data_IF_807987557203
#
_entry.id   IF_807987557203
#
_cell.length_a   1.000
_cell.length_b   1.000
_cell.length_c   1.000
_cell.angle_alpha   90.00
_cell.angle_beta   90.00
_cell.angle_gamma   90.00
#
_symmetry.space_group_name_H-M   'P 1'
#
loop_
_entity.id
_entity.type
_entity.pdbx_description
1 polymer ?
#
# COMPACT_ATOMS: atom_id res chain seq x y z
N UNK A 1 -11.78 -8.71 44.74
CA UNK A 1 -11.99 -9.82 43.98
C UNK A 1 -11.92 -9.34 42.58
N UNK A 2 -10.30 -8.69 42.12
CA UNK A 2 -9.76 -8.36 40.71
C UNK A 2 -10.19 -9.27 39.71
N UNK A 3 -11.55 -9.07 38.55
CA UNK A 3 -11.73 -9.54 37.57
C UNK A 3 -10.55 -9.15 36.47
N UNK A 4 -9.20 -9.83 36.20
CA UNK A 4 -8.81 -9.77 34.90
C UNK A 4 -9.19 -9.94 33.36
N UNK A 5 -9.73 -8.73 33.73
CA UNK A 5 -10.75 -8.88 32.31
C UNK A 5 -9.60 -9.04 31.24
N UNK A 6 -9.80 -9.73 30.27
CA UNK A 6 -9.35 -10.90 29.31
C UNK A 6 -8.52 -10.09 27.13
N UNK A 7 -7.27 -9.25 28.09
CA UNK A 7 -6.84 -8.38 27.25
C UNK A 7 -5.36 -9.42 26.05
N UNK A 8 -5.18 -10.21 26.96
CA UNK A 8 -4.08 -11.45 26.10
C UNK A 8 -4.38 -12.25 25.58
N UNK A 9 -5.40 -12.82 25.61
CA UNK A 9 -5.86 -13.95 24.14
C UNK A 9 -6.50 -13.03 23.10
N UNK A 10 -6.98 -11.88 22.96
CA UNK A 10 -7.96 -11.41 22.08
C UNK A 10 -6.85 -10.75 21.21
N UNK A 11 -5.97 -10.33 21.65
CA UNK A 11 -4.80 -9.88 21.09
C UNK A 11 -3.67 -10.86 20.24
N UNK A 12 -3.53 -11.75 21.16
CA UNK A 12 -2.55 -13.11 20.47
C UNK A 12 -3.65 -13.97 19.18
N UNK A 13 -5.02 -13.87 19.75
CA UNK A 13 -5.68 -14.23 18.44
C UNK A 13 -6.28 -13.34 17.03
N UNK A 14 -6.01 -11.90 17.60
CA UNK A 14 -6.43 -11.38 16.31
C UNK A 14 -4.74 -11.22 15.22
N UNK A 15 -3.30 -11.67 16.27
CA UNK A 15 -2.32 -11.54 15.53
C UNK A 15 -1.97 -12.63 14.99
N UNK A 16 -3.06 -13.82 15.47
CA UNK A 16 -2.70 -15.59 14.69
C UNK A 16 -3.79 -15.58 13.20
N UNK A 17 -4.50 -14.34 13.30
CA UNK A 17 -4.94 -14.63 11.99
C UNK A 17 -5.01 -13.67 11.30
N UNK A 18 -4.37 -12.58 11.32
CA UNK A 18 -3.66 -11.77 10.49
C UNK A 18 -2.14 -12.87 9.86
N UNK A 19 -1.51 -13.31 10.69
CA UNK A 19 -0.36 -14.09 10.51
C UNK A 19 -0.93 -15.45 9.73
N UNK A 20 -1.91 -15.95 10.03
CA UNK A 20 -2.52 -16.75 8.57
C UNK A 20 -2.96 -16.56 7.40
N UNK A 21 -3.63 -15.34 7.43
CA UNK A 21 -4.13 -14.76 6.63
C UNK A 21 -2.97 -14.45 5.47
N UNK A 22 -1.98 -14.15 5.79
CA UNK A 22 -0.80 -13.09 5.36
C UNK A 22 -0.10 -14.40 4.41
N UNK A 23 0.42 -15.78 5.33
CA UNK A 23 0.92 -16.71 4.97
C UNK A 23 0.24 -17.47 3.72
N UNK A 24 -1.11 -17.11 4.04
CA UNK A 24 -2.11 -18.19 2.67
C UNK A 24 -1.94 -17.35 1.56
N UNK A 25 -2.22 -15.74 1.58
CA UNK A 25 -2.02 -14.65 0.56
C UNK A 25 -0.68 -15.02 -0.57
N UNK A 26 0.52 -15.16 0.54
CA UNK A 26 1.60 -14.93 -0.24
C UNK A 26 2.00 -16.69 -0.72
N UNK A 27 1.15 -17.79 -0.55
CA UNK A 27 1.31 -18.94 -0.83
C UNK A 27 0.56 -19.24 -1.99
N UNK A 28 -0.25 -18.53 -1.87
CA UNK A 28 -1.59 -19.20 -2.65
C UNK A 28 -2.48 -18.03 -3.67
N UNK A 29 -2.24 -16.97 -3.56
CA UNK A 29 -2.84 -15.53 -4.30
C UNK A 29 -4.09 -15.64 -3.52
N UNK A 30 -4.50 -14.06 -3.83
CA UNK A 30 -5.82 -13.80 -2.77
C UNK A 30 -7.41 -14.69 -4.15
N UNK A 31 -6.80 -14.59 -4.73
CA UNK A 31 -8.21 -16.00 -5.61
C UNK A 31 -8.21 -17.07 -4.45
N UNK A 32 -7.30 -17.72 -3.81
CA UNK A 32 -7.45 -18.86 -3.63
C UNK A 32 -7.60 -19.06 -1.84
N UNK A 33 -7.38 -17.57 -1.22
CA UNK A 33 -7.51 -17.32 0.19
C UNK A 33 -8.97 -17.62 0.66
N UNK A 34 -9.24 -18.27 1.19
CA UNK A 34 -10.59 -18.24 1.87
C UNK A 34 -10.97 -18.19 3.20
N UNK A 35 -12.24 -17.59 4.13
CA UNK A 35 -12.49 -17.38 5.36
C UNK A 35 -12.18 -18.91 6.37
N UNK A 36 -12.19 -19.43 5.31
CA UNK A 36 -12.49 -20.89 6.11
C UNK A 36 -10.89 -21.61 6.18
N UNK A 37 -10.14 -21.34 5.63
CA UNK A 37 -8.83 -21.64 5.29
C UNK A 37 -7.66 -20.96 6.31
N UNK A 38 -8.75 -19.72 6.46
CA UNK A 38 -7.64 -18.43 7.56
C UNK A 38 -7.97 -18.92 8.66
N UNK A 39 -9.60 -19.27 9.17
CA UNK A 39 -10.14 -19.63 10.67
C UNK A 39 -9.31 -21.29 10.91
N UNK A 40 -9.37 -22.50 9.69
CA UNK A 40 -8.15 -23.20 10.14
C UNK A 40 -6.77 -23.30 10.25
N UNK A 41 -6.55 -22.36 9.64
CA UNK A 41 -4.58 -22.68 9.80
C UNK A 41 -4.44 -21.48 11.10
N UNK A 42 -5.23 -20.83 11.84
CA UNK A 42 -5.45 -19.20 12.90
C UNK A 42 -5.66 -20.46 14.28
N UNK A 43 -6.39 -21.30 14.25
CA UNK A 43 -7.19 -22.58 15.08
C UNK A 43 -7.82 -21.90 15.68
N UNK A 44 -9.02 -21.16 14.61
CA UNK A 44 -10.27 -20.52 15.05
C UNK A 44 -11.80 -20.44 14.35
N UNK A 45 -12.52 -20.20 15.14
CA UNK A 45 -13.94 -20.54 14.23
C UNK A 45 -13.70 -19.29 13.14
N UNK A 46 -14.56 -19.64 11.90
CA UNK A 46 -15.04 -18.48 10.99
C UNK A 46 -15.87 -16.75 11.63
N UNK A 47 -16.56 -17.23 12.94
CA UNK A 47 -17.40 -16.42 13.53
C UNK A 47 -17.00 -15.64 14.32
N UNK A 48 -15.30 -15.95 14.58
CA UNK A 48 -14.23 -15.23 15.54
C UNK A 48 -13.56 -14.32 14.32
N UNK A 49 -13.51 -15.04 13.09
CA UNK A 49 -12.69 -13.15 12.55
C UNK A 49 -13.46 -13.00 12.13
N UNK A 50 -15.10 -13.04 12.01
CA UNK A 50 -16.22 -11.82 11.76
C UNK A 50 -16.62 -11.14 12.93
N UNK A 51 -15.79 -11.88 13.81
CA UNK A 51 -15.96 -10.51 14.96
C UNK A 51 -15.44 -8.95 14.32
N UNK A 52 -14.24 -9.05 13.85
CA UNK A 52 -13.08 -8.20 13.67
C UNK A 52 -13.24 -7.69 11.95
N UNK A 53 -13.80 -8.48 11.08
CA UNK A 53 -13.30 -8.02 10.01
C UNK A 53 -14.74 -8.58 8.72
N UNK A 54 -15.26 -7.84 8.61
CA UNK A 54 -16.73 -8.24 7.87
C UNK A 54 -16.51 -8.88 6.47
N UNK A 55 -15.70 -9.01 6.03
CA UNK A 55 -15.40 -10.31 4.45
C UNK A 55 -13.99 -10.38 4.46
N UNK A 56 -13.43 -11.26 3.74
CA UNK A 56 -12.13 -11.84 3.20
C UNK A 56 -11.36 -10.91 2.54
N UNK A 57 -11.48 -9.60 2.19
CA UNK A 57 -10.86 -8.85 1.55
C UNK A 57 -10.37 -7.81 3.21
N UNK A 58 -11.11 -7.96 3.94
CA UNK A 58 -10.81 -6.58 4.91
C UNK A 58 -9.49 -7.82 5.37
N UNK A 59 -9.88 -8.84 6.00
CA UNK A 59 -8.84 -9.44 6.84
C UNK A 59 -7.66 -9.68 5.91
N UNK A 60 -7.60 -10.27 4.78
CA UNK A 60 -6.37 -10.59 4.17
C UNK A 60 -5.67 -8.77 3.67
N UNK A 61 -6.55 -7.88 3.33
CA UNK A 61 -5.65 -6.41 3.77
C UNK A 61 -4.64 -6.26 4.63
N UNK A 62 -5.34 -6.52 6.06
CA UNK A 62 -4.91 -6.46 6.86
C UNK A 62 -4.17 -7.00 7.81
N UNK A 63 -4.04 -8.47 7.13
CA UNK A 63 -2.99 -9.08 7.41
C UNK A 63 -1.36 -8.81 6.49
N UNK A 64 -2.07 -8.69 5.53
CA UNK A 64 -1.05 -7.87 4.25
C UNK A 64 -0.03 -6.63 5.06
N UNK A 65 -1.17 -5.62 5.07
CA UNK A 65 -0.58 -4.43 5.70
C UNK A 65 0.58 -4.85 7.37
N UNK A 66 -0.18 -5.42 8.15
CA UNK A 66 -0.01 -5.96 9.06
C UNK A 66 1.97 -6.63 8.96
N UNK A 67 2.08 -7.44 8.57
CA UNK A 67 3.04 -7.80 7.66
C UNK A 67 4.44 -7.02 7.44
N UNK A 68 3.51 -6.22 6.16
CA UNK A 68 4.56 -5.76 5.41
C UNK A 68 4.57 -3.93 5.55
N UNK A 69 3.95 -3.52 6.82
CA UNK A 69 4.33 -2.16 7.20
C UNK A 69 5.71 -2.05 7.73
N UNK A 70 6.36 -2.04 6.95
CA UNK A 70 7.68 -1.01 7.20
C UNK A 70 7.39 0.41 7.40
N UNK A 71 7.31 1.14 8.66
CA UNK A 71 6.96 2.45 8.68
C UNK A 71 8.14 3.27 7.54
N UNK A 72 8.11 3.07 6.78
CA UNK A 72 9.40 3.91 6.07
C UNK A 72 9.23 5.45 6.55
N UNK A 73 10.32 5.87 6.88
CA UNK A 73 10.01 7.57 7.38
C UNK A 73 9.47 8.06 6.34
N UNK A 74 8.79 9.25 6.11
CA UNK A 74 8.84 9.99 5.03
C UNK A 74 10.27 10.94 4.94
N UNK A 75 10.77 10.40 3.60
CA UNK A 75 11.62 10.48 3.39
C UNK A 75 11.66 12.62 3.27
N UNK A 76 12.93 12.73 4.18
CA UNK A 76 13.16 14.37 4.13
C UNK A 76 14.96 14.88 4.04
N UNK A 77 15.30 14.93 2.86
CA UNK A 77 16.68 15.40 2.55
C UNK A 77 16.91 16.68 2.28
N UNK A 78 15.67 17.60 2.38
CA UNK A 78 15.88 18.82 2.02
C UNK A 78 15.77 19.30 0.45
N UNK A 79 15.41 18.42 -0.17
CA UNK A 79 15.36 18.35 -1.72
C UNK A 79 13.79 17.26 -2.01
N UNK A 80 12.64 18.37 -2.38
CA UNK A 80 11.57 17.87 -3.19
C UNK A 80 11.28 16.74 -4.04
N UNK A 81 12.46 16.86 -5.23
CA UNK A 81 12.70 16.02 -5.74
C UNK A 81 13.43 14.72 -5.12
N UNK A 82 14.27 14.75 -4.37
CA UNK A 82 15.11 13.59 -4.40
C UNK A 82 14.18 13.08 -2.95
N UNK A 83 13.14 13.59 -2.27
CA UNK A 83 12.70 12.93 -1.89
C UNK A 83 11.44 12.21 -2.41
N UNK A 84 10.60 12.71 -3.39
CA UNK A 84 9.96 12.11 -4.24
C UNK A 84 10.46 11.27 -5.09
N UNK A 85 11.85 10.79 -5.25
CA UNK A 85 12.89 10.28 -6.15
C UNK A 85 13.07 8.82 -4.85
N UNK A 86 13.09 9.01 -3.46
CA UNK A 86 13.50 8.25 -2.50
C UNK A 86 12.01 7.52 -2.85
N UNK A 87 10.95 7.79 -2.77
CA UNK A 87 9.59 7.27 -1.88
C UNK A 87 9.24 6.17 -3.12
N UNK A 88 9.14 7.00 -4.98
CA UNK A 88 8.67 6.04 -5.64
C UNK A 88 9.60 4.81 -6.06
N UNK A 89 11.01 5.02 -6.07
CA UNK A 89 12.06 4.16 -6.07
C UNK A 89 11.52 2.94 -5.30
N UNK A 90 11.41 3.39 -3.87
CA UNK A 90 11.34 2.22 -2.93
C UNK A 90 10.30 1.67 -2.95
N UNK A 91 9.18 2.12 -3.68
CA UNK A 91 7.58 1.73 -3.82
C UNK A 91 7.89 0.65 -5.21
N UNK A 92 8.89 1.35 -6.43
CA UNK A 92 8.58 0.24 -7.48
C UNK A 92 9.72 -0.90 -7.11
N UNK A 93 11.09 -1.19 -6.15
CA UNK A 93 11.48 -2.14 -5.63
C UNK A 93 10.80 -2.81 -4.97
N UNK A 94 9.64 -2.37 -3.90
CA UNK A 94 8.46 -3.21 -3.67
C UNK A 94 7.68 -4.01 -4.36
N UNK A 95 6.89 -3.44 -5.30
CA UNK A 95 6.38 -3.95 -6.71
C UNK A 95 6.92 -4.86 -7.44
N UNK A 96 8.26 -5.00 -7.29
CA UNK A 96 9.12 -5.91 -8.19
C UNK A 96 9.27 -7.25 -7.21
N UNK A 97 9.26 -6.94 -6.04
CA UNK A 97 9.14 -8.34 -4.93
C UNK A 97 7.82 -9.43 -4.81
N UNK A 98 7.69 -10.26 -4.52
CA UNK A 98 6.95 -11.47 -4.36
C UNK A 98 5.71 -11.06 -3.42
N UNK A 99 6.22 -10.44 -2.77
CA UNK A 99 4.89 -9.24 -1.81
C UNK A 99 4.11 -8.10 -2.56
N UNK A 100 4.87 -7.38 -3.57
CA UNK A 100 4.55 -6.49 -4.32
C UNK A 100 3.48 -7.27 -5.51
N UNK A 101 3.47 -8.87 -5.97
CA UNK A 101 3.08 -8.88 -6.80
C UNK A 101 1.24 -9.39 -6.14
N UNK A 102 1.75 -9.28 -4.96
CA UNK A 102 0.03 -9.78 -4.62
C UNK A 102 -1.16 -8.35 -4.26
N UNK A 103 -0.14 -6.70 -4.76
CA UNK A 103 -1.12 -5.68 -5.12
C UNK A 103 -1.59 -5.87 -6.45
N UNK A 104 -0.92 -6.32 -7.34
CA UNK A 104 -1.16 -6.37 -8.80
C UNK A 104 -2.62 -7.62 -8.80
N UNK A 105 -2.37 -8.72 -8.02
CA UNK A 105 -3.51 -9.37 -8.07
C UNK A 105 -5.00 -8.66 -7.88
N UNK A 106 -4.50 -7.71 -5.92
CA UNK A 106 -5.90 -7.34 -5.83
C UNK A 106 -6.24 -6.36 -6.36
N UNK A 107 -5.59 -5.40 -7.20
CA UNK A 107 -5.73 -4.82 -8.00
C UNK A 107 -6.70 -5.33 -9.17
N UNK A 108 -6.29 -6.46 -9.95
CA UNK A 108 -7.19 -6.63 -10.54
C UNK A 108 -7.89 -7.67 -10.19
N UNK A 109 -8.60 -8.02 -9.11
CA UNK A 109 -9.55 -8.58 -8.77
C UNK A 109 -10.47 -7.45 -8.28
N UNK A 110 -9.78 -6.51 -7.49
CA UNK A 110 -10.73 -5.08 -7.52
C UNK A 110 -11.45 -4.54 -8.43
N UNK A 111 -11.09 -4.77 -10.09
CA UNK A 111 -12.40 -4.47 -10.78
C UNK A 111 -13.44 -5.29 -11.42
N UNK A 112 -13.49 -6.12 -10.60
CA UNK A 112 -15.03 -6.80 -10.98
C UNK A 112 -15.88 -7.06 -9.21
N UNK A 113 -14.69 -6.50 -8.40
CA UNK A 113 -15.16 -6.74 -6.82
C UNK A 113 -14.69 -4.93 -6.01
N UNK A 114 -16.30 -4.58 -6.32
CA UNK A 114 -16.27 -3.16 -5.79
C UNK A 114 -15.95 -3.28 -4.45
N UNK A 115 -16.38 -4.04 -3.78
CA UNK A 115 -16.09 -3.53 -1.89
C UNK A 115 -14.26 -4.12 -1.92
N UNK A 116 -13.60 -5.53 -2.96
CA UNK A 116 -12.31 -5.22 -2.56
C UNK A 116 -11.38 -4.13 -2.77
N UNK A 117 -12.07 -3.21 -3.78
CA UNK A 117 -11.51 -2.09 -4.40
C UNK A 117 -11.69 -1.27 -3.19
N UNK A 118 -12.85 -1.19 -2.85
CA UNK A 118 -12.73 0.16 -1.51
C UNK A 118 -11.71 -0.12 -0.43
N UNK A 119 -11.66 -1.51 0.16
CA UNK A 119 -10.74 -1.72 0.91
C UNK A 119 -9.27 -1.46 0.52
N UNK A 120 -8.87 -1.74 -0.63
CA UNK A 120 -7.64 -1.74 -0.75
C UNK A 120 -7.30 -0.11 -0.78
N UNK A 121 -8.15 0.40 -1.71
CA UNK A 121 -7.91 2.10 -1.81
C UNK A 121 -7.82 2.79 -0.26
N UNK A 122 -8.75 2.36 0.38
CA UNK A 122 -9.04 3.06 2.40
C UNK A 122 -7.70 2.75 2.93
N UNK A 123 -7.29 1.05 2.50
CA UNK A 123 -6.36 0.81 3.49
C UNK A 123 -4.84 0.64 3.20
N UNK A 124 -4.70 1.09 1.61
CA UNK A 124 -3.28 0.56 1.22
C UNK A 124 -3.08 2.06 0.28
N UNK A 125 -4.06 2.34 -0.68
CA UNK A 125 -3.26 3.67 -1.63
C UNK A 125 -3.18 5.23 -0.77
N UNK A 126 -4.22 5.27 -0.25
CA UNK A 126 -4.81 6.47 0.23
C UNK A 126 -3.94 6.94 1.63
N UNK A 127 -3.18 6.29 2.55
CA UNK A 127 -2.10 6.32 3.26
C UNK A 127 -0.62 6.77 2.45
N UNK A 128 -0.55 5.81 1.30
CA UNK A 128 0.38 6.44 0.22
C UNK A 128 0.81 7.28 -0.47
N UNK A 129 -0.55 7.98 -0.93
CA UNK A 129 -0.86 9.31 -1.76
C UNK A 129 -0.81 10.35 -0.65
N UNK A 130 -1.16 10.49 0.86
CA UNK A 130 -1.11 11.07 1.23
C UNK A 130 0.54 11.50 2.15
N UNK A 131 1.59 10.37 1.67
CA UNK A 131 2.95 10.84 1.96
C UNK A 131 3.24 11.50 1.07
N UNK A 132 3.13 11.29 -0.56
CA UNK A 132 3.22 12.03 -1.51
C UNK A 132 2.76 13.54 -1.42
N UNK A 133 1.75 13.55 -0.85
CA UNK A 133 1.26 15.01 -0.95
C UNK A 133 1.59 15.73 0.29
N UNK A 134 2.40 15.51 1.52
CA UNK A 134 3.11 15.70 2.21
C UNK A 134 4.47 16.28 1.47
N UNK A 135 5.49 15.76 0.69
CA UNK A 135 6.41 15.79 -0.16
C UNK A 135 6.49 16.95 -0.40
N UNK A 136 4.98 16.98 -1.39
CA UNK A 136 4.79 18.02 -2.55
C UNK A 136 4.83 19.56 -1.64
N UNK A 137 3.48 19.36 -0.80
CA UNK A 137 3.36 20.33 0.89
C UNK A 137 4.56 21.39 1.17
N UNK A 138 5.46 20.13 1.52
CA UNK A 138 6.80 20.77 1.64
C UNK A 138 7.57 21.96 0.68
N UNK A 139 7.52 20.84 -0.66
CA UNK A 139 8.12 21.77 -1.47
C UNK A 139 7.68 23.10 -1.77
N UNK A 140 6.44 23.16 -1.83
CA UNK A 140 5.74 24.60 -2.22
C UNK A 140 5.78 25.52 -0.98
N UNK A 141 6.24 24.85 0.28
CA UNK A 141 6.32 25.76 1.58
C UNK A 141 7.70 26.33 1.66
N UNK A 142 8.68 25.45 1.09
CA UNK A 142 10.23 25.87 1.53
C UNK A 142 10.53 26.79 -0.38
N UNK A 143 9.67 27.41 -1.19
CA UNK A 143 9.51 27.71 -2.51
C UNK A 143 10.36 26.88 -3.58
N UNK A 144 10.31 25.65 -3.43
CA UNK A 144 10.84 24.92 -4.67
C UNK A 144 10.07 24.47 -5.59
N UNK A 145 8.88 24.69 -5.45
CA UNK A 145 7.80 24.20 -5.96
C UNK A 145 6.63 25.39 -5.81
N UNK A 146 6.26 25.60 -7.32
CA UNK A 146 5.43 26.81 -7.63
C UNK A 146 3.78 26.59 -6.56
N UNK A 147 3.36 27.73 -6.05
CA UNK A 147 2.19 27.60 -5.02
C UNK A 147 0.94 27.43 -5.75
N UNK A 148 0.92 27.32 -7.19
CA UNK A 148 -0.47 27.21 -7.59
C UNK A 148 -0.58 25.72 -7.81
N UNK A 149 0.61 24.80 -7.75
CA UNK A 149 0.33 23.63 -8.06
C UNK A 149 -0.46 22.97 -7.91
N UNK A 150 -1.17 21.67 -8.81
CA UNK A 150 -2.39 21.41 -8.32
C UNK A 150 -1.72 20.05 -8.01
N UNK A 151 -1.48 19.47 -6.47
CA UNK A 151 -1.21 18.52 -6.08
C UNK A 151 -1.37 17.22 -6.41
N UNK A 152 -2.81 17.24 -6.30
CA UNK A 152 -3.67 16.05 -6.89
C UNK A 152 -2.72 15.22 -8.22
N UNK A 153 -3.60 16.43 -9.18
CA UNK A 153 -2.51 16.14 -10.45
C UNK A 153 -1.40 15.56 -10.47
N UNK A 154 -0.56 16.22 -9.85
CA UNK A 154 0.74 15.86 -9.70
C UNK A 154 1.62 14.89 -9.10
N UNK A 155 0.64 13.98 -8.07
CA UNK A 155 0.42 12.90 -7.77
C UNK A 155 0.34 11.49 -8.75
N UNK A 156 -1.08 12.19 -9.29
CA UNK A 156 -1.60 11.38 -10.53
C UNK A 156 -0.50 11.20 -11.73
N UNK A 157 -0.11 12.20 -12.30
CA UNK A 157 1.67 12.36 -12.58
C UNK A 157 3.01 11.47 -12.42
N UNK A 158 2.40 11.22 -11.24
CA UNK A 158 4.10 10.91 -10.95
C UNK A 158 3.68 9.18 -10.84
N UNK A 159 2.28 8.56 -10.10
CA UNK A 159 2.56 7.28 -9.81
C UNK A 159 1.30 6.30 -11.33
N UNK A 160 0.90 7.44 -12.12
CA UNK A 160 0.38 7.06 -13.56
C UNK A 160 0.92 6.05 -14.12
N UNK A 161 2.33 6.39 -14.33
CA UNK A 161 3.53 5.64 -15.59
C UNK A 161 3.68 4.67 -14.46
N UNK A 162 3.91 4.38 -13.21
CA UNK A 162 4.77 3.33 -13.02
C UNK A 162 3.12 2.42 -12.77
N UNK A 163 2.30 2.55 -12.54
CA UNK A 163 1.23 1.65 -12.59
C UNK A 163 0.98 1.51 -14.05
N UNK A 164 0.61 2.37 -14.83
CA UNK A 164 0.79 2.01 -16.66
C UNK A 164 1.78 0.59 -17.22
N UNK A 165 2.68 0.83 -16.71
CA UNK A 165 3.69 -0.21 -16.90
C UNK A 165 3.80 -1.41 -16.14
N UNK A 166 3.11 -0.75 -15.09
CA UNK A 166 2.95 -2.50 -13.81
C UNK A 166 1.42 -3.07 -14.63
N UNK A 167 0.59 -2.43 -14.86
CA UNK A 167 -0.95 -3.32 -15.06
C UNK A 167 -0.92 -3.66 -16.80
N UNK A 168 -0.15 -2.67 -17.63
CA UNK A 168 -0.53 -2.61 -19.15
C UNK A 168 0.32 -3.07 -20.15
N UNK A 169 1.83 -2.28 -19.69
CA UNK A 169 2.58 -2.69 -20.91
C UNK A 169 3.67 -3.14 -20.69
N UNK A 170 4.32 -3.94 -19.37
CA UNK A 170 5.14 -4.77 -18.60
C UNK A 170 6.23 -4.46 -19.05
N UNK A 171 6.56 -2.96 -19.42
CA UNK A 171 7.88 -2.54 -19.89
C UNK A 171 8.78 -2.24 -18.21
N UNK A 172 9.94 -2.28 -18.30
CA UNK A 172 10.94 -2.33 -17.42
C UNK A 172 10.50 -1.51 -15.81
N UNK A 173 10.67 -1.36 -15.05
CA UNK A 173 10.39 -0.83 -14.19
C UNK A 173 11.65 -0.75 -13.03
N UNK A 174 12.65 0.02 -13.18
CA UNK A 174 14.18 0.55 -12.37
C UNK A 174 14.20 1.53 -12.39
N UNK A 175 15.30 1.84 -11.60
CA UNK A 175 15.65 3.14 -10.92
C UNK A 175 15.87 3.98 -12.02
N UNK A 176 16.44 3.79 -13.34
CA UNK A 176 16.97 4.89 -14.32
C UNK A 176 15.19 5.40 -14.73
N UNK A 177 14.14 4.50 -14.91
CA UNK A 177 12.87 4.81 -14.80
C UNK A 177 12.40 5.56 -14.06
N UNK A 178 12.50 5.25 -12.89
CA UNK A 178 11.79 6.28 -11.70
C UNK A 178 12.93 7.88 -11.83
N UNK A 179 13.89 7.48 -11.97
CA UNK A 179 14.79 8.82 -12.14
C UNK A 179 14.30 9.69 -13.34
N UNK A 180 14.08 9.04 -14.39
CA UNK A 180 13.48 9.91 -15.43
C UNK A 180 12.11 10.67 -15.88
N UNK A 181 11.28 9.50 -15.09
CA UNK A 181 9.83 9.96 -14.62
C UNK A 181 9.59 10.99 -13.69
N UNK A 182 10.73 11.19 -12.72
CA UNK A 182 10.56 12.04 -11.69
C UNK A 182 11.48 13.87 -12.19
N UNK A 183 11.88 13.61 -12.69
CA UNK A 183 12.90 14.65 -13.98
C UNK A 183 12.02 15.04 -14.80
N UNK A 184 11.06 14.46 -15.26
CA UNK A 184 10.18 15.06 -16.60
C UNK A 184 9.04 15.47 -15.51
N UNK A 185 8.43 14.75 -14.73
CA UNK A 185 7.41 15.23 -13.86
C UNK A 185 7.63 16.92 -13.33
N UNK A 186 8.77 16.74 -12.79
CA UNK A 186 9.81 18.01 -12.18
C UNK A 186 9.85 19.27 -12.91
N UNK A 187 10.20 18.80 -14.24
CA UNK A 187 10.77 20.02 -15.19
C UNK A 187 9.40 20.36 -15.41
N UNK A 188 7.87 20.14 -15.50
CA UNK A 188 6.95 20.31 -15.63
C UNK A 188 6.46 21.40 -14.04
N UNK A 189 6.76 21.25 -13.69
CA UNK A 189 6.01 21.91 -12.09
C UNK A 189 7.46 22.51 -11.09
N UNK A 190 8.64 22.32 -11.23
CA UNK A 190 9.62 23.54 -11.10
C UNK A 190 9.11 24.86 -11.14
N UNK A 191 9.78 25.83 -10.45
CA UNK A 191 9.66 27.46 -10.75
C UNK A 191 11.23 27.23 -11.27
N UNK A 192 10.52 27.83 -12.70
CA UNK A 192 11.62 28.75 -13.67
C UNK A 192 12.60 29.98 -12.85
#
# INVERSE_FOLDING_TARGET
>A
MDKKLGRPRSEKTKTDILTASYELLIENGFGAVTVEKIAERAGVSKATIYKWWPNKAAVVMDGFLNATSVKLPIPDTGSTIDDMFIQVNNFVKFLMSKEGNVITEIIAEGQFDPKLADVYRKAYFKPRRSISKQILERGISTGELRKDLNIELSIDLIWGPVFYRLLITGEVLDDIFVKNLINYVFGGIKLF
#
